data_IF_880604147901
#
_entry.id   IF_880604147901
#
_cell.length_a   1.000
_cell.length_b   1.000
_cell.length_c   1.000
_cell.angle_alpha   90.00
_cell.angle_beta   90.00
_cell.angle_gamma   90.00
#
_symmetry.space_group_name_H-M   'P 1'
#
loop_
_entity.id
_entity.type
_entity.pdbx_description
1 polymer ?
#
# COMPACT_ATOMS: atom_id res chain seq x y z
N UNK A 1 10.96 -19.64 -51.02
CA UNK A 1 11.91 -19.24 -50.30
C UNK A 1 10.83 -19.43 -49.12
N UNK A 2 10.97 -20.78 -47.99
CA UNK A 2 10.18 -21.26 -46.69
C UNK A 2 11.33 -21.54 -45.73
N UNK A 3 11.60 -20.76 -44.55
CA UNK A 3 12.19 -21.21 -44.05
C UNK A 3 11.47 -22.83 -42.86
N UNK A 4 12.25 -23.55 -43.14
CA UNK A 4 12.63 -24.59 -41.79
C UNK A 4 12.56 -23.77 -40.48
N UNK A 5 11.94 -24.19 -39.48
CA UNK A 5 12.23 -25.28 -38.41
C UNK A 5 11.53 -25.64 -37.89
N UNK A 6 11.48 -27.20 -37.94
CA UNK A 6 11.01 -28.21 -36.87
C UNK A 6 12.34 -27.86 -35.36
N UNK A 7 11.63 -28.31 -34.49
CA UNK A 7 11.72 -28.55 -33.01
C UNK A 7 11.03 -29.44 -32.30
N UNK A 8 10.92 -30.63 -32.66
CA UNK A 8 9.86 -31.46 -31.47
C UNK A 8 11.41 -31.36 -30.26
N UNK A 9 10.62 -31.48 -29.63
CA UNK A 9 11.26 -31.57 -28.55
C UNK A 9 10.60 -32.52 -27.07
N UNK A 10 10.99 -33.60 -27.30
CA UNK A 10 11.21 -34.58 -26.30
C UNK A 10 10.88 -34.90 -24.69
N UNK A 11 10.16 -35.33 -24.02
CA UNK A 11 9.69 -34.66 -22.59
C UNK A 11 10.99 -35.77 -21.23
N UNK A 12 12.16 -36.18 -22.34
CA UNK A 12 13.36 -36.62 -21.44
C UNK A 12 14.13 -35.78 -20.90
N UNK A 13 13.39 -34.42 -20.54
CA UNK A 13 14.39 -33.20 -19.26
C UNK A 13 14.21 -33.04 -18.27
N UNK A 14 13.90 -34.38 -17.69
CA UNK A 14 13.83 -34.11 -16.35
C UNK A 14 14.37 -34.61 -15.56
N UNK A 15 15.34 -34.69 -15.57
CA UNK A 15 16.67 -34.90 -15.10
C UNK A 15 18.11 -34.73 -15.67
N UNK A 16 18.82 -33.40 -15.60
CA UNK A 16 19.64 -32.98 -15.26
C UNK A 16 19.89 -31.60 -15.79
N UNK A 17 20.66 -30.79 -14.81
CA UNK A 17 20.96 -29.50 -14.72
C UNK A 17 20.55 -28.56 -14.47
N UNK A 18 20.17 -28.00 -13.10
CA UNK A 18 20.49 -27.29 -12.70
C UNK A 18 21.26 -26.43 -11.73
N UNK A 19 22.05 -26.90 -10.80
CA UNK A 19 22.46 -26.58 -9.32
C UNK A 19 23.46 -25.11 -9.71
N UNK A 20 22.88 -23.88 -9.97
CA UNK A 20 23.16 -22.73 -10.31
C UNK A 20 22.27 -21.32 -10.18
N UNK A 21 21.54 -21.29 -8.98
CA UNK A 21 20.34 -19.96 -8.80
C UNK A 21 20.47 -19.42 -7.23
N UNK A 22 21.41 -20.27 -6.59
CA UNK A 22 21.23 -19.66 -5.26
C UNK A 22 22.40 -18.46 -4.89
N UNK A 23 21.34 -17.33 -4.91
CA UNK A 23 22.97 -16.32 -4.81
C UNK A 23 21.78 -14.37 -4.80
N UNK A 24 20.32 -14.92 -5.85
CA UNK A 24 19.98 -13.47 -6.20
C UNK A 24 18.16 -13.00 -5.14
N UNK A 25 18.97 -13.97 -4.17
CA UNK A 25 17.07 -13.60 -3.48
C UNK A 25 17.16 -12.47 -2.29
N UNK A 26 18.20 -12.17 -1.85
CA UNK A 26 17.84 -11.43 -0.35
C UNK A 26 17.49 -9.96 -0.75
N UNK A 27 18.13 -9.79 -1.70
CA UNK A 27 18.54 -7.94 -2.01
C UNK A 27 17.08 -7.48 -2.54
N UNK A 28 16.37 -8.07 -3.29
CA UNK A 28 14.67 -7.91 -3.75
C UNK A 28 13.96 -7.82 -2.64
N UNK A 29 13.90 -8.69 -1.75
CA UNK A 29 12.76 -8.15 -0.52
C UNK A 29 12.72 -7.15 0.58
N UNK A 30 14.12 -6.98 0.77
CA UNK A 30 14.63 -5.73 1.47
C UNK A 30 14.13 -4.58 0.64
N UNK A 31 14.45 -4.13 -0.13
CA UNK A 31 13.80 -3.59 -1.70
C UNK A 31 12.46 -2.97 -1.44
N UNK A 32 11.45 -3.91 -1.12
CA UNK A 32 10.41 -4.27 -1.57
C UNK A 32 9.55 -3.19 -0.31
N UNK A 33 9.96 -4.09 0.88
CA UNK A 33 9.36 -3.88 2.22
C UNK A 33 9.87 -2.07 2.42
N UNK A 34 10.78 -1.50 2.17
CA UNK A 34 11.25 -0.02 1.96
C UNK A 34 10.03 0.50 1.30
N UNK A 35 10.37 0.28 -0.07
CA UNK A 35 9.23 1.24 -1.03
C UNK A 35 7.84 0.80 0.28
N UNK A 36 7.72 0.29 0.21
CA UNK A 36 6.12 -0.25 1.17
C UNK A 36 5.88 0.24 2.37
N UNK A 37 7.19 0.53 2.97
CA UNK A 37 6.93 1.50 4.21
C UNK A 37 6.88 3.04 3.77
N UNK A 38 7.78 3.49 2.84
CA UNK A 38 8.01 5.24 2.85
C UNK A 38 6.52 5.50 1.81
N UNK A 39 5.87 4.38 0.94
CA UNK A 39 4.65 4.92 0.47
C UNK A 39 3.44 4.94 2.18
N UNK A 40 3.44 3.97 2.91
CA UNK A 40 2.46 4.19 3.77
C UNK A 40 2.94 5.65 4.87
N UNK A 41 4.55 5.71 5.10
CA UNK A 41 4.48 7.05 5.51
C UNK A 41 4.84 8.27 5.01
N UNK A 42 4.30 8.35 3.66
CA UNK A 42 3.75 9.30 2.76
C UNK A 42 2.24 9.30 3.21
N UNK A 43 1.63 8.54 3.06
CA UNK A 43 -0.03 8.64 3.05
C UNK A 43 -0.25 8.81 4.20
N UNK A 44 0.25 8.27 5.60
CA UNK A 44 0.18 9.12 6.67
C UNK A 44 0.43 10.79 6.57
N UNK A 45 1.31 11.19 6.32
CA UNK A 45 1.60 12.87 6.54
C UNK A 45 0.59 13.32 5.76
N UNK A 46 0.44 12.52 4.38
CA UNK A 46 -0.68 13.46 3.18
C UNK A 46 -2.26 13.03 3.74
N UNK A 47 -2.44 12.41 4.42
CA UNK A 47 -3.84 12.15 4.59
C UNK A 47 -3.84 13.52 6.32
N UNK A 48 -2.77 13.13 7.35
CA UNK A 48 -2.97 13.66 8.34
C UNK A 48 -2.86 15.82 7.53
N UNK A 49 -2.38 15.72 7.19
CA UNK A 49 -2.16 17.40 6.28
C UNK A 49 -3.31 17.88 5.71
N UNK A 50 -3.92 16.55 5.06
CA UNK A 50 -5.20 17.11 4.43
C UNK A 50 -6.13 17.23 5.36
N UNK A 51 -6.78 16.73 6.57
CA UNK A 51 -7.15 17.06 7.49
C UNK A 51 -7.48 18.27 8.42
N UNK A 52 -5.40 19.00 8.36
CA UNK A 52 -5.25 19.95 9.45
C UNK A 52 -5.78 21.32 7.91
N UNK A 53 -5.62 20.98 6.38
CA UNK A 53 -5.91 21.91 5.55
C UNK A 53 -7.67 21.99 5.80
N UNK A 54 -8.13 20.84 5.33
CA UNK A 54 -9.85 20.80 5.58
C UNK A 54 -10.18 20.57 6.78
N UNK A 55 -11.07 21.83 7.24
CA UNK A 55 -12.15 21.43 8.45
C UNK A 55 -13.20 20.79 8.31
N UNK A 56 -13.12 20.85 7.20
CA UNK A 56 -14.58 19.85 7.12
C UNK A 56 -14.45 18.51 7.22
N UNK A 57 -13.58 18.06 6.64
CA UNK A 57 -13.42 16.73 7.28
C UNK A 57 -12.50 16.31 8.68
N UNK A 58 -12.35 16.90 9.35
CA UNK A 58 -11.91 16.87 10.91
C UNK A 58 -11.68 18.10 11.72
N UNK A 59 -11.24 18.16 12.57
CA UNK A 59 -11.07 18.90 13.68
C UNK A 59 -9.68 19.74 13.98
N UNK A 60 -9.27 19.99 15.30
CA UNK A 60 -7.64 20.63 15.39
C UNK A 60 -6.78 19.84 15.66
N UNK A 61 -5.52 19.64 15.75
CA UNK A 61 -4.72 19.01 16.18
C UNK A 61 -4.76 17.51 15.33
N UNK A 62 -4.60 17.58 13.94
CA UNK A 62 -4.76 16.43 13.36
C UNK A 62 -3.31 15.25 13.63
N UNK A 63 -3.86 13.79 13.86
CA UNK A 63 -2.62 13.17 13.63
C UNK A 63 -3.16 11.92 13.64
N UNK A 64 -2.21 10.76 12.91
CA UNK A 64 -2.17 9.52 12.53
C UNK A 64 -2.94 8.44 13.67
N UNK A 65 -3.24 7.71 13.88
CA UNK A 65 -3.66 6.76 14.84
C UNK A 65 -3.41 5.19 14.66
N UNK A 66 -3.62 4.63 13.48
CA UNK A 66 -3.24 3.84 12.61
C UNK A 66 -3.37 3.62 11.04
N UNK A 67 -2.79 2.52 10.94
CA UNK A 67 -2.89 2.26 9.04
C UNK A 67 -2.45 1.10 8.52
N UNK A 68 -3.55 0.80 7.40
CA UNK A 68 -3.22 -1.20 7.32
C UNK A 68 -4.22 -0.70 5.41
N UNK A 69 -3.66 -1.74 4.80
CA UNK A 69 -3.58 -1.77 3.09
C UNK A 69 -5.08 -2.36 3.34
N UNK A 70 -5.81 -2.08 2.24
CA UNK A 70 -6.92 -2.91 1.55
C UNK A 70 -7.40 -2.46 0.57
N UNK A 71 -7.41 -3.20 -0.36
CA UNK A 71 -7.76 -3.26 -1.51
C UNK A 71 -6.49 -2.99 -2.47
N UNK A 72 -5.57 -2.64 -2.23
CA UNK A 72 -4.77 -2.07 -3.06
C UNK A 72 -4.54 -0.50 -2.75
N UNK A 73 -5.53 -0.12 -1.79
CA UNK A 73 -5.01 0.96 -1.17
C UNK A 73 -4.53 1.43 0.28
N UNK A 74 -4.26 2.29 0.68
CA UNK A 74 -3.37 2.53 2.23
C UNK A 74 -4.82 3.05 2.92
N UNK A 75 -5.22 2.65 4.19
CA UNK A 75 -6.08 3.31 5.11
C UNK A 75 -5.34 3.92 6.41
N UNK A 76 -5.81 5.13 6.33
CA UNK A 76 -5.02 5.57 7.75
C UNK A 76 -6.03 5.93 8.43
N UNK A 77 -6.20 5.78 9.52
CA UNK A 77 -7.41 6.51 10.89
C UNK A 77 -6.54 7.77 10.84
N UNK A 78 -7.23 9.05 10.93
CA UNK A 78 -6.79 10.24 11.11
C UNK A 78 -7.73 10.51 12.59
N UNK A 79 -6.82 10.76 13.69
CA UNK A 79 -7.69 11.03 15.16
C UNK A 79 -7.13 12.71 15.21
N UNK A 80 -8.12 13.08 15.51
CA UNK A 80 -8.20 15.16 15.63
C UNK A 80 -9.51 15.71 17.08
N UNK A 81 -8.96 16.46 17.65
CA UNK A 81 -9.94 16.85 18.52
C UNK A 81 -9.81 16.45 20.03
N UNK A 82 -8.43 16.38 20.49
CA UNK A 82 -7.50 15.48 21.03
C UNK A 82 -8.19 16.05 22.83
N UNK A 83 -8.90 15.76 23.18
CA UNK A 83 -9.44 16.20 25.12
C UNK A 83 -8.98 15.39 25.96
N UNK A 84 -7.45 15.76 26.56
CA UNK A 84 -7.33 14.49 27.51
C UNK A 84 -6.65 13.16 27.09
N UNK A 85 -7.51 11.92 27.21
CA UNK A 85 -6.99 11.04 26.31
C UNK A 85 -8.57 10.50 25.38
N UNK A 86 -9.09 11.49 25.32
CA UNK A 86 -10.47 10.86 24.12
C UNK A 86 -9.94 12.05 23.03
N UNK A 87 -10.03 11.41 21.50
CA UNK A 87 -10.22 12.34 20.25
C UNK A 87 -11.29 12.05 19.69
N UNK A 88 -11.51 12.26 18.44
CA UNK A 88 -12.29 11.82 17.38
C UNK A 88 -11.95 11.62 16.27
N UNK A 89 -11.78 10.51 15.08
CA UNK A 89 -11.17 9.81 14.48
C UNK A 89 -12.06 9.95 13.16
N UNK A 90 -11.02 9.67 12.04
CA UNK A 90 -12.25 9.39 10.66
C UNK A 90 -11.12 8.93 9.70
N UNK A 91 -11.40 7.78 9.04
CA UNK A 91 -10.42 7.41 7.85
C UNK A 91 -10.55 8.25 6.67
N UNK A 92 -8.92 8.03 6.09
CA UNK A 92 -8.91 8.69 5.04
C UNK A 92 -8.45 7.54 4.49
N UNK A 93 -8.60 7.40 2.92
CA UNK A 93 -8.16 5.82 2.22
C UNK A 93 -7.49 6.73 1.13
N UNK A 94 -6.06 6.69 0.62
CA UNK A 94 -5.07 6.94 0.08
C UNK A 94 -5.09 6.58 -1.30
N UNK A 95 -4.86 6.33 -2.35
CA UNK A 95 -5.36 5.78 -3.68
C UNK A 95 -3.52 5.91 -4.15
N UNK A 96 -3.17 5.12 -3.87
CA UNK A 96 -1.57 5.07 -4.49
C UNK A 96 -1.20 4.92 -6.32
N UNK A 97 -2.18 4.63 -6.70
CA UNK A 97 -1.85 4.69 -8.40
C UNK A 97 -2.23 6.25 -9.00
N UNK A 98 -3.38 6.82 -8.47
CA UNK A 98 -4.06 8.25 -8.82
C UNK A 98 -3.38 9.32 -7.43
N UNK A 99 -2.92 9.24 -6.74
CA UNK A 99 -2.77 9.64 -5.41
C UNK A 99 -3.44 11.04 -4.63
N UNK A 100 -4.86 9.93 -4.98
CA UNK A 100 -5.98 11.00 -4.60
C UNK A 100 -6.44 10.37 -3.43
N UNK A 101 -6.72 10.98 -2.13
CA UNK A 101 -7.62 11.14 -1.07
C UNK A 101 -8.55 11.01 -1.58
N UNK A 102 -9.46 10.02 -0.23
CA UNK A 102 -11.28 10.22 -0.09
C UNK A 102 -11.16 9.98 1.87
N UNK A 103 -12.31 10.62 1.71
CA UNK A 103 -12.50 10.18 3.61
C UNK A 103 -14.01 9.88 3.62
N UNK A 104 -14.29 8.38 3.72
CA UNK A 104 -15.57 8.07 3.78
C UNK A 104 -16.53 8.32 5.24
N UNK A 105 -17.38 8.64 4.73
CA UNK A 105 -18.67 8.58 6.28
C UNK A 105 -18.65 7.75 6.67
N UNK A 106 -19.55 7.51 7.64
CA UNK A 106 -19.90 6.51 9.10
C UNK A 106 -20.69 5.55 7.95
N UNK A 107 -21.14 5.68 6.63
CA UNK A 107 -21.74 4.58 6.15
C UNK A 107 -20.91 3.77 5.35
N UNK A 108 -19.83 4.26 4.98
CA UNK A 108 -19.05 3.86 3.65
C UNK A 108 -17.91 3.37 4.96
N UNK A 109 -17.59 3.89 6.34
CA UNK A 109 -16.90 3.16 7.19
C UNK A 109 -16.46 1.59 7.45
N UNK A 110 -17.35 0.82 7.24
CA UNK A 110 -17.20 -0.84 7.51
C UNK A 110 -16.69 -1.28 6.18
N UNK A 111 -16.55 -0.73 4.97
CA UNK A 111 -15.98 -1.23 3.80
C UNK A 111 -14.50 -1.09 4.02
N UNK A 112 -13.66 -0.52 5.07
CA UNK A 112 -12.28 0.12 5.00
C UNK A 112 -12.02 -0.13 6.27
N UNK A 113 -12.58 -0.51 7.25
CA UNK A 113 -12.53 -1.29 8.40
C UNK A 113 -11.85 -2.97 8.11
#
# INVERSE_FOLDING_TARGET
MTVQLLLELDPSYLAAGLVMGLAVGGGLYARQSKEKSDLAVQAENNCVSWFEEDRSLGGFGSFAVDRWEKDGRIVVEVGFDKIGSSYKSRLCVFNLKTSRMTAPTNFGRGRWE
#
